data_IF_737401494374
#
_entry.id   IF_737401494374
#
_cell.length_a   1.000
_cell.length_b   1.000
_cell.length_c   1.000
_cell.angle_alpha   90.00
_cell.angle_beta   90.00
_cell.angle_gamma   90.00
#
_symmetry.space_group_name_H-M   'P 1'
#
loop_
_entity.id
_entity.type
_entity.pdbx_description
1 polymer ?
#
# COMPACT_ATOMS: atom_id res chain seq x y z
N UNK A 1 -11.07 -30.17 8.79
CA UNK A 1 -10.15 -29.89 8.35
C UNK A 1 -9.68 -28.98 9.33
N UNK A 2 -9.04 -29.12 10.71
CA UNK A 2 -9.98 -28.27 11.94
C UNK A 2 -8.02 -27.52 12.18
N UNK A 3 -8.08 -26.22 11.59
CA UNK A 3 -6.83 -25.72 12.48
C UNK A 3 -6.90 -25.44 13.57
N UNK A 4 -7.98 -25.39 14.21
CA UNK A 4 -8.14 -25.63 15.49
C UNK A 4 -7.17 -26.77 16.54
N UNK A 5 -7.36 -28.06 15.72
CA UNK A 5 -7.11 -28.88 16.47
C UNK A 5 -5.24 -29.27 16.74
N UNK A 6 -4.28 -28.13 15.41
CA UNK A 6 -3.12 -28.34 15.64
C UNK A 6 -2.76 -27.46 16.44
N UNK A 7 -3.20 -26.46 16.79
CA UNK A 7 -2.71 -25.45 18.39
C UNK A 7 -3.09 -25.97 19.38
N UNK A 8 -4.19 -27.35 19.86
CA UNK A 8 -4.22 -27.45 21.37
C UNK A 8 -3.02 -28.85 21.12
N UNK A 9 -2.33 -29.04 20.40
CA UNK A 9 -1.56 -30.41 20.48
C UNK A 9 -0.40 -29.97 21.12
N UNK A 10 -0.04 -28.26 20.94
CA UNK A 10 1.28 -27.52 21.40
C UNK A 10 0.21 -26.95 23.06
N UNK A 11 -0.22 -27.71 23.60
CA UNK A 11 -1.18 -27.92 25.04
C UNK A 11 -0.79 -28.87 25.59
N UNK A 12 0.34 -29.50 25.68
CA UNK A 12 0.28 -30.52 26.48
C UNK A 12 0.93 -29.91 27.70
N UNK A 13 0.79 -30.66 29.09
CA UNK A 13 1.14 -29.74 30.33
C UNK A 13 2.56 -29.79 30.50
N UNK A 14 3.22 -28.61 30.39
CA UNK A 14 4.31 -28.24 31.28
C UNK A 14 4.46 -28.16 32.21
N UNK A 15 3.72 -29.01 33.37
CA UNK A 15 3.27 -29.76 34.52
C UNK A 15 4.19 -30.40 35.13
N UNK A 16 5.40 -30.49 34.56
CA UNK A 16 6.50 -31.19 35.66
C UNK A 16 7.82 -29.99 35.97
N UNK A 17 7.83 -29.48 36.54
CA UNK A 17 9.02 -28.55 37.54
C UNK A 17 8.57 -28.03 38.67
N UNK A 18 8.65 -29.16 39.28
CA UNK A 18 8.90 -28.85 41.13
C UNK A 18 9.67 -27.67 41.39
N UNK A 19 9.73 -27.17 41.04
CA UNK A 19 10.50 -25.83 41.42
C UNK A 19 9.58 -24.88 42.33
N UNK A 20 10.85 -24.49 43.54
CA UNK A 20 10.19 -23.78 44.39
C UNK A 20 9.00 -22.44 44.12
N UNK A 21 8.41 -22.32 44.67
CA UNK A 21 6.76 -21.43 44.10
C UNK A 21 7.13 -20.03 43.47
N UNK A 22 8.57 -19.54 44.06
CA UNK A 22 9.42 -18.60 43.19
C UNK A 22 9.92 -18.61 42.10
N UNK A 23 10.28 -20.04 41.22
CA UNK A 23 10.60 -20.16 40.05
C UNK A 23 9.42 -20.08 39.07
N UNK A 24 8.00 -20.77 39.70
CA UNK A 24 6.87 -20.37 39.04
C UNK A 24 6.22 -18.96 38.41
N UNK A 25 6.55 -18.22 39.87
CA UNK A 25 6.15 -16.33 39.78
C UNK A 25 6.91 -15.91 39.24
N UNK A 26 8.44 -16.05 38.89
CA UNK A 26 9.71 -15.65 38.07
C UNK A 26 9.10 -16.12 36.26
N UNK A 27 8.40 -17.12 36.22
CA UNK A 27 8.53 -17.60 34.76
C UNK A 27 6.97 -16.69 34.94
N UNK A 28 6.14 -16.84 35.37
CA UNK A 28 5.05 -15.64 35.16
C UNK A 28 4.82 -14.04 34.85
N UNK A 29 6.36 -13.90 35.33
CA UNK A 29 6.59 -12.27 35.42
C UNK A 29 7.19 -12.50 33.87
N UNK A 30 8.13 -13.17 33.53
CA UNK A 30 8.82 -12.92 32.46
C UNK A 30 7.91 -12.95 30.89
N UNK A 31 6.65 -14.08 31.21
CA UNK A 31 5.71 -14.33 30.41
C UNK A 31 4.94 -12.81 30.09
N UNK A 32 4.74 -12.23 31.30
CA UNK A 32 3.65 -11.06 30.98
C UNK A 32 4.68 -10.03 30.64
N UNK A 33 6.17 -9.87 31.10
CA UNK A 33 6.77 -8.75 30.03
C UNK A 33 7.09 -8.85 28.79
N UNK A 34 6.79 -10.51 28.42
CA UNK A 34 6.76 -10.83 27.06
C UNK A 34 5.68 -10.45 26.19
N UNK A 35 4.58 -10.44 26.70
CA UNK A 35 3.39 -10.02 26.52
C UNK A 35 2.82 -8.42 25.95
N UNK A 36 3.32 -7.45 27.34
CA UNK A 36 3.84 -6.64 27.05
C UNK A 36 4.58 -6.21 26.00
N UNK A 37 5.54 -6.66 25.57
CA UNK A 37 6.80 -6.31 24.43
C UNK A 37 6.02 -6.05 23.41
N UNK A 38 5.32 -7.88 23.41
CA UNK A 38 4.72 -8.20 21.81
C UNK A 38 3.28 -7.21 21.85
N UNK A 39 2.55 -6.76 22.72
CA UNK A 39 1.59 -5.77 22.24
C UNK A 39 2.00 -4.60 21.81
N UNK A 40 3.39 -3.86 22.49
CA UNK A 40 3.84 -3.05 22.06
C UNK A 40 4.63 -2.50 20.70
N UNK A 41 5.18 -4.13 20.24
CA UNK A 41 5.56 -4.05 18.57
C UNK A 41 4.28 -3.77 17.96
N UNK A 42 3.09 -4.59 18.35
CA UNK A 42 1.71 -4.83 17.47
C UNK A 42 1.13 -2.98 17.07
N UNK A 43 1.60 -2.56 18.38
CA UNK A 43 0.90 -1.19 18.28
C UNK A 43 1.90 0.21 17.50
N UNK A 44 2.96 -0.26 17.40
CA UNK A 44 4.18 0.59 17.00
C UNK A 44 3.64 0.11 15.26
N UNK A 45 3.55 -1.13 14.99
CA UNK A 45 3.36 -1.71 13.78
C UNK A 45 1.72 -1.27 13.67
N UNK A 46 1.03 -0.96 14.16
CA UNK A 46 -0.50 -0.50 13.69
C UNK A 46 -0.18 1.12 13.23
N UNK A 47 0.66 2.09 14.14
CA UNK A 47 0.76 3.10 13.61
C UNK A 47 1.23 3.29 12.88
N UNK A 48 2.30 2.62 12.45
CA UNK A 48 3.33 3.06 11.04
C UNK A 48 2.33 2.49 9.81
N UNK A 49 1.64 1.42 10.01
CA UNK A 49 0.66 1.11 8.67
C UNK A 49 -0.72 1.53 9.17
N UNK A 50 -0.63 2.69 8.99
CA UNK A 50 -1.67 3.84 8.97
C UNK A 50 -1.81 4.22 7.62
N UNK A 51 -2.71 3.85 6.59
CA UNK A 51 -3.17 3.78 5.16
C UNK A 51 -3.01 5.54 5.18
N UNK A 52 -2.67 6.02 3.56
CA UNK A 52 -2.93 7.11 3.61
C UNK A 52 -4.01 7.66 3.42
N UNK A 53 -4.34 8.98 3.69
CA UNK A 53 -5.86 9.53 3.55
C UNK A 53 -6.60 9.80 1.43
N UNK A 54 -7.25 9.47 1.74
CA UNK A 54 -7.37 9.74 -0.24
C UNK A 54 -7.23 10.57 -0.67
N UNK A 55 -6.85 12.18 0.13
CA UNK A 55 -6.57 13.49 -0.18
C UNK A 55 -4.44 13.05 -0.93
N UNK A 56 -4.08 12.77 0.24
CA UNK A 56 -2.53 11.60 -0.23
C UNK A 56 -2.72 11.15 -1.05
N UNK A 57 -3.09 10.11 -1.36
CA UNK A 57 -3.33 9.12 -2.23
C UNK A 57 -3.45 10.44 -3.80
N UNK A 58 -4.98 11.04 -3.75
CA UNK A 58 -4.66 11.93 -4.96
C UNK A 58 -3.61 12.87 -5.06
N UNK A 59 -2.64 13.39 -4.31
CA UNK A 59 -1.52 14.63 -4.21
C UNK A 59 -0.76 13.24 -4.91
N UNK A 60 -0.40 12.26 -4.49
CA UNK A 60 0.96 11.48 -4.89
C UNK A 60 0.80 10.92 -6.19
N UNK A 61 -0.69 10.21 -6.43
CA UNK A 61 -0.93 10.18 -8.18
C UNK A 61 -0.66 11.32 -9.10
N UNK A 62 -0.99 12.73 -8.36
CA UNK A 62 -0.62 14.04 -9.16
C UNK A 62 0.90 14.02 -9.45
N UNK A 63 1.54 13.92 -8.02
CA UNK A 63 3.06 14.23 -8.63
C UNK A 63 3.67 12.96 -9.34
N UNK A 64 3.06 12.23 -9.54
CA UNK A 64 3.31 10.80 -10.60
C UNK A 64 2.66 10.85 -11.76
N UNK A 65 1.59 11.76 -12.06
CA UNK A 65 1.54 12.42 -13.51
C UNK A 65 2.72 13.60 -13.88
N UNK A 66 2.49 14.32 -13.00
CA UNK A 66 3.66 15.56 -13.35
C UNK A 66 4.66 14.79 -13.88
N UNK A 67 5.44 13.71 -13.06
CA UNK A 67 6.86 13.25 -13.11
C UNK A 67 7.21 12.17 -14.43
N UNK A 68 5.83 11.22 -14.79
CA UNK A 68 5.57 10.96 -16.46
C UNK A 68 5.74 12.53 -17.00
N UNK A 69 5.08 13.53 -17.10
CA UNK A 69 5.21 14.28 -18.45
C UNK A 69 6.38 14.94 -18.17
N UNK A 70 7.34 15.37 -17.20
CA UNK A 70 8.28 15.49 -17.08
C UNK A 70 9.39 14.50 -17.57
N UNK A 71 9.17 13.60 -17.61
CA UNK A 71 9.62 12.59 -18.64
C UNK A 71 9.85 12.58 -19.89
N UNK A 72 8.44 13.01 -20.41
CA UNK A 72 8.34 13.19 -22.30
C UNK A 72 8.81 14.56 -22.79
N UNK A 73 8.60 15.85 -21.64
CA UNK A 73 9.03 17.08 -21.76
C UNK A 73 10.82 16.77 -21.94
N UNK A 74 11.31 16.39 -21.32
CA UNK A 74 13.07 16.38 -20.91
C UNK A 74 13.45 15.11 -20.87
N UNK A 75 13.51 14.39 -22.09
CA UNK A 75 13.78 13.15 -22.52
C UNK A 75 15.28 12.96 -22.50
N UNK A 76 15.79 12.39 -21.55
CA UNK A 76 17.10 12.73 -21.36
C UNK A 76 18.12 12.05 -22.60
N UNK A 77 18.93 12.50 -23.59
CA UNK A 77 20.18 12.35 -24.60
C UNK A 77 20.62 10.90 -23.74
N UNK A 78 21.29 10.46 -22.89
CA UNK A 78 21.65 9.36 -22.64
C UNK A 78 20.81 8.27 -22.52
N UNK A 79 20.66 7.07 -22.69
CA UNK A 79 19.78 5.99 -22.65
C UNK A 79 19.93 5.49 -20.98
N UNK A 80 20.56 5.61 -20.71
CA UNK A 80 21.16 4.88 -19.10
C UNK A 80 20.12 6.03 -18.22
N UNK A 81 20.06 7.69 -18.40
CA UNK A 81 19.67 8.19 -17.58
C UNK A 81 17.97 8.02 -17.76
N UNK A 82 17.53 7.83 -19.16
CA UNK A 82 16.05 7.24 -19.41
C UNK A 82 15.41 6.26 -18.71
N UNK A 83 16.64 5.02 -18.16
CA UNK A 83 16.10 3.93 -18.17
C UNK A 83 15.98 4.37 -16.69
N UNK A 84 17.10 5.23 -15.99
CA UNK A 84 17.30 4.82 -14.42
C UNK A 84 15.44 5.65 -13.97
N UNK A 85 15.36 6.87 -14.81
CA UNK A 85 14.02 7.58 -14.68
C UNK A 85 12.84 6.46 -14.90
N UNK A 86 13.06 6.13 -15.46
CA UNK A 86 11.67 5.03 -16.03
C UNK A 86 11.53 3.75 -14.68
N UNK A 87 12.95 3.40 -14.13
CA UNK A 87 13.21 2.33 -13.27
C UNK A 87 12.47 3.30 -11.90
N UNK A 88 12.71 4.29 -11.25
CA UNK A 88 12.39 5.47 -10.06
C UNK A 88 10.87 5.50 -10.57
N UNK A 89 10.12 5.92 -11.48
CA UNK A 89 8.96 5.96 -11.96
C UNK A 89 8.19 4.60 -11.49
N UNK A 90 8.67 3.59 -12.14
CA UNK A 90 8.23 2.19 -11.70
C UNK A 90 8.06 1.71 -10.33
N UNK A 91 9.05 2.03 -9.58
CA UNK A 91 9.16 2.00 -8.27
C UNK A 91 7.76 3.01 -7.40
N UNK A 92 7.78 4.15 -7.99
CA UNK A 92 6.64 4.90 -7.57
C UNK A 92 5.71 4.38 -7.95
N UNK A 93 5.18 4.05 -9.00
CA UNK A 93 3.83 3.58 -9.03
C UNK A 93 3.80 2.46 -8.40
N UNK A 94 5.14 1.32 -8.04
CA UNK A 94 4.14 0.46 -6.88
C UNK A 94 4.00 0.44 -5.93
N UNK A 95 4.51 1.46 -5.29
CA UNK A 95 4.16 1.99 -4.08
C UNK A 95 2.34 2.75 -4.23
N UNK A 96 2.36 3.03 -5.16
CA UNK A 96 0.98 3.54 -5.58
C UNK A 96 0.16 2.76 -5.51
N UNK A 97 0.35 1.82 -6.15
CA UNK A 97 -0.28 0.36 -6.58
C UNK A 97 -0.85 -0.08 -5.09
N UNK A 98 -0.01 -0.38 -4.62
CA UNK A 98 -0.09 -1.21 -2.61
C UNK A 98 -0.72 0.12 -2.09
N UNK A 99 -0.94 1.05 -1.91
CA UNK A 99 -1.45 2.48 -0.70
C UNK A 99 -2.86 2.00 -1.69
N UNK A 100 -3.19 2.04 -2.82
CA UNK A 100 -4.81 1.98 -3.46
C UNK A 100 -5.24 0.95 -3.27
N UNK A 101 -4.70 -0.33 -3.54
CA UNK A 101 -5.15 -1.65 -3.14
C UNK A 101 -5.53 -2.53 -1.66
N UNK A 102 -4.34 -1.52 -1.02
CA UNK A 102 -4.66 -1.64 0.44
C UNK A 102 -6.16 -0.70 0.90
N UNK A 103 -5.93 0.16 0.51
CA UNK A 103 -7.39 1.04 1.08
C UNK A 103 -8.79 0.22 0.16
N UNK A 104 -9.11 0.39 -1.34
CA UNK A 104 -9.53 -0.33 -1.67
C UNK A 104 -9.63 -1.39 -1.00
N UNK A 105 -9.09 -2.37 -0.31
CA UNK A 105 -9.26 -3.93 0.56
C UNK A 105 -10.18 -3.95 1.91
N UNK A 106 -9.62 -2.60 2.70
CA UNK A 106 -10.01 -1.64 3.44
C UNK A 106 -11.65 -1.39 3.85
N UNK A 107 -11.89 -0.36 2.75
CA UNK A 107 -12.86 0.28 2.63
C UNK A 107 -14.19 -0.66 1.58
N UNK A 108 -13.82 -1.51 1.27
CA UNK A 108 -14.15 -2.39 0.11
C UNK A 108 -15.13 -1.55 -0.92
N UNK A 109 -14.22 -0.40 -1.16
CA UNK A 109 -14.99 0.08 -2.41
C UNK A 109 -14.13 -0.06 -3.70
N UNK A 110 -15.44 -0.19 -4.65
CA UNK A 110 -15.00 -0.61 -6.23
C UNK A 110 -14.22 0.71 -6.94
N UNK A 111 -15.30 1.64 -6.64
CA UNK A 111 -14.15 2.84 -7.55
C UNK A 111 -12.74 2.99 -6.88
N UNK A 112 -12.18 2.48 -5.53
CA UNK A 112 -11.00 2.48 -5.29
C UNK A 112 -10.29 1.70 -6.14
N UNK A 113 -10.69 0.60 -6.48
CA UNK A 113 -10.15 -0.92 -7.21
C UNK A 113 -10.08 -0.46 -8.55
N UNK A 114 -10.95 0.50 -9.04
CA UNK A 114 -11.02 0.85 -10.22
C UNK A 114 -9.71 1.68 -10.45
N UNK A 115 -9.15 2.81 -9.28
CA UNK A 115 -8.22 3.48 -9.49
C UNK A 115 -6.59 2.32 -9.75
N UNK A 116 -6.72 1.44 -8.79
CA UNK A 116 -5.69 0.24 -8.32
C UNK A 116 -6.03 0.03 -10.16
N UNK A 117 -6.53 -0.75 -10.90
CA UNK A 117 -6.88 -0.87 -12.09
C UNK A 117 -6.23 -0.25 -13.39
N UNK A 118 -6.72 1.34 -13.34
CA UNK A 118 -5.62 2.15 -14.04
C UNK A 118 -4.25 2.14 -13.61
N UNK A 119 -3.88 2.37 -12.58
CA UNK A 119 -2.47 2.55 -12.12
C UNK A 119 -1.88 1.09 -12.63
N UNK A 120 -2.34 -0.28 -12.40
CA UNK A 120 -1.77 -1.06 -12.82
C UNK A 120 -1.49 -1.21 -14.80
N UNK A 121 -2.09 -1.12 -15.28
CA UNK A 121 -2.02 -0.51 -16.69
C UNK A 121 -1.21 0.41 -16.59
N UNK A 122 -1.16 1.71 -16.24
CA UNK A 122 0.14 2.54 -16.36
C UNK A 122 1.52 2.01 -15.89
N UNK A 123 1.40 0.78 -15.07
CA UNK A 123 2.66 0.27 -15.02
C UNK A 123 3.09 -0.82 -15.88
N UNK A 124 2.31 -1.39 -16.63
CA UNK A 124 2.56 -2.18 -17.59
C UNK A 124 3.21 -1.50 -18.88
N UNK A 125 2.19 -0.40 -19.10
CA UNK A 125 2.89 0.52 -20.41
C UNK A 125 4.17 1.05 -20.03
N UNK A 126 4.74 1.34 -18.72
CA UNK A 126 5.86 1.81 -18.26
C UNK A 126 6.57 0.79 -17.93
N UNK A 127 6.45 0.01 -18.24
CA UNK A 127 7.39 -1.84 -17.77
C UNK A 127 7.74 -1.67 -19.58
N UNK A 128 6.93 -1.78 -20.02
CA UNK A 128 7.06 -2.09 -21.20
C UNK A 128 7.85 -0.93 -22.38
N UNK A 129 7.87 0.08 -21.84
CA UNK A 129 8.69 1.20 -22.11
C UNK A 129 10.06 0.94 -21.90
N UNK A 130 10.35 0.91 -20.97
CA UNK A 130 11.45 0.06 -20.49
C UNK A 130 12.36 -0.73 -20.77
N UNK A 131 11.57 -1.98 -21.09
CA UNK A 131 11.92 -3.31 -21.26
C UNK A 131 12.06 -3.07 -22.98
N UNK A 132 11.44 -2.04 -23.63
CA UNK A 132 11.29 -1.67 -24.97
C UNK A 132 13.35 -0.62 -25.44
N UNK A 133 13.77 -0.49 -24.44
CA UNK A 133 15.15 0.70 -24.64
C UNK A 133 14.94 2.00 -24.48
N UNK A 134 12.85 2.55 -24.16
CA UNK A 134 12.96 3.92 -24.10
C UNK A 134 12.78 4.22 -25.14
N UNK A 135 12.46 3.70 -26.18
CA UNK A 135 12.12 4.10 -27.77
C UNK A 135 11.03 4.49 -28.08
N UNK A 136 9.80 4.02 -27.50
CA UNK A 136 8.22 3.74 -28.03
C UNK A 136 7.71 4.66 -26.97
N UNK A 137 7.92 6.45 -27.25
CA UNK A 137 7.40 7.27 -26.84
C UNK A 137 5.82 7.12 -26.36
N UNK A 138 5.03 6.80 -27.47
CA UNK A 138 3.55 6.38 -27.19
C UNK A 138 3.20 5.44 -26.22
N UNK A 139 3.75 4.77 -25.31
CA UNK A 139 4.12 3.75 -24.64
C UNK A 139 4.12 5.06 -22.78
N UNK A 140 5.00 6.11 -23.01
CA UNK A 140 4.68 6.95 -21.77
C UNK A 140 3.56 7.69 -22.03
N UNK A 141 3.38 8.30 -23.25
CA UNK A 141 1.83 8.53 -23.37
C UNK A 141 0.46 7.70 -23.03
N UNK A 142 0.50 6.46 -23.24
CA UNK A 142 -0.57 6.11 -22.73
C UNK A 142 -0.94 5.69 -21.34
N UNK A 143 0.98 5.56 -20.65
CA UNK A 143 0.79 5.12 -19.21
C UNK A 143 0.16 6.57 -18.71
N UNK A 144 0.38 7.63 -18.97
CA UNK A 144 0.33 8.79 -18.36
C UNK A 144 -1.36 9.20 -18.70
N UNK A 145 -1.90 9.08 -20.13
CA UNK A 145 -3.53 8.59 -19.90
C UNK A 145 -3.86 7.59 -18.76
N UNK A 146 -3.54 6.67 -19.01
CA UNK A 146 -4.33 5.79 -17.38
C UNK A 146 -4.22 6.71 -16.19
N UNK A 147 -2.84 7.03 -16.10
CA UNK A 147 -2.75 7.72 -14.86
C UNK A 147 -4.07 9.43 -14.21
N UNK A 148 -4.08 10.09 -15.52
CA UNK A 148 -4.77 11.10 -15.79
C UNK A 148 -6.21 10.44 -15.14
N UNK A 149 -6.61 9.06 -15.99
CA UNK A 149 -7.59 8.42 -15.94
C UNK A 149 -8.21 8.24 -14.35
N UNK A 150 -7.08 7.92 -13.52
CA UNK A 150 -7.30 7.41 -11.87
C UNK A 150 -7.15 8.54 -11.56
N UNK A 151 -6.79 9.96 -11.57
CA UNK A 151 -6.99 10.83 -10.62
C UNK A 151 -8.26 11.34 -10.93
N UNK A 152 -8.65 11.47 -12.50
CA UNK A 152 -10.32 11.77 -12.65
C UNK A 152 -11.06 10.88 -11.72
N UNK A 153 -10.90 9.41 -11.61
CA UNK A 153 -11.98 8.52 -10.47
C UNK A 153 -11.72 8.71 -9.11
N UNK A 154 -10.27 9.44 -8.63
CA UNK A 154 -9.87 10.00 -7.53
C UNK A 154 -10.86 11.48 -7.19
N UNK A 155 -10.80 12.14 -7.86
CA UNK A 155 -11.70 13.46 -7.45
C UNK A 155 -13.15 12.88 -7.69
N UNK A 156 -13.68 12.11 -8.40
CA UNK A 156 -15.44 11.64 -7.83
C UNK A 156 -15.11 10.92 -6.49
N UNK A 157 -14.54 10.29 -6.29
CA UNK A 157 -14.31 9.43 -4.37
C UNK A 157 -14.84 10.42 -4.08
N UNK A 158 -13.43 11.58 -4.00
CA UNK A 158 -13.29 13.17 -2.71
C UNK A 158 -14.72 13.53 -2.83
N UNK A 159 -15.09 13.88 -4.37
CA UNK A 159 -16.24 14.90 -3.65
C UNK A 159 -17.69 13.85 -3.32
N UNK A 160 -17.90 12.54 -4.02
CA UNK A 160 -18.80 11.37 -2.86
C UNK A 160 -18.17 11.57 -1.19
N UNK A 161 -17.44 11.38 -1.05
CA UNK A 161 -16.85 11.93 0.60
C UNK A 161 -17.40 13.11 1.12
N UNK A 162 -17.39 14.31 -0.02
CA UNK A 162 -17.36 15.43 0.94
C UNK A 162 -19.46 15.35 0.26
N UNK A 163 -20.13 15.27 -0.18
CA UNK A 163 -21.47 14.90 -0.17
C UNK A 163 -22.00 14.02 0.36
N UNK A 164 -21.53 13.23 1.03
CA UNK A 164 -22.11 12.19 1.97
C UNK A 164 -21.59 12.75 3.43
N UNK A 165 -20.57 13.62 3.82
CA UNK A 165 -20.44 14.25 5.15
C UNK A 165 -21.17 15.64 4.95
N UNK A 166 -21.81 16.36 4.02
CA UNK A 166 -22.76 17.28 4.32
C UNK A 166 -23.98 17.16 4.40
N UNK A 167 -24.45 16.06 3.72
CA UNK A 167 -25.32 15.80 4.16
C UNK A 167 -25.64 14.80 5.53
N UNK A 168 -24.70 14.07 6.13
CA UNK A 168 -24.82 13.44 7.58
C UNK A 168 -24.74 14.89 8.42
N UNK A 169 -24.82 15.92 8.45
CA UNK A 169 -24.72 17.29 8.84
C UNK A 169 -26.32 18.10 8.87
N UNK A 170 -26.45 17.71 8.02
CA UNK A 170 -28.21 18.08 7.78
C UNK A 170 -29.31 17.08 8.28
N UNK A 171 -28.95 15.69 8.49
CA UNK A 171 -30.08 15.11 9.45
C UNK A 171 -29.61 15.39 10.79
#
# INVERSE_FOLDING_TARGET
MNVFLLLTDAAEPAAEAAGTSGELLLNYLIYAVIIVVGILILLLLRRASRLPSHAEVKQKIAAFSAALAAMDESAPEHLVERLNRANKLLGDCDKLIYATSAIAQKERDSDMDGVCTLLEGAREELSAFRNGGGTEAWRLHEARTRTEGSLATMERILERDKALKKNKKRA
#
